data_IF_596144481547
#
_entry.id   IF_596144481547
#
_cell.length_a   1.000
_cell.length_b   1.000
_cell.length_c   1.000
_cell.angle_alpha   90.00
_cell.angle_beta   90.00
_cell.angle_gamma   90.00
#
_symmetry.space_group_name_H-M   'P 1'
#
loop_
_entity.id
_entity.type
_entity.pdbx_description
1 polymer ?
#
# COMPACT_ATOMS: atom_id res chain seq x y z
N UNK A 1 -4.09 -37.53 -0.36
CA UNK A 1 -4.38 -36.32 0.18
C UNK A 1 -4.12 -35.06 -0.59
N UNK A 2 -5.10 -34.77 -1.66
CA UNK A 2 -5.46 -33.44 -2.29
C UNK A 2 -5.45 -32.41 -1.87
N UNK A 3 -4.13 -31.84 -1.45
CA UNK A 3 -4.40 -30.56 -1.12
C UNK A 3 -3.54 -29.57 -2.46
N UNK A 4 -4.09 -29.14 -3.37
CA UNK A 4 -3.72 -28.71 -4.53
C UNK A 4 -4.69 -27.76 -4.77
N UNK A 5 -5.37 -27.25 -4.23
CA UNK A 5 -5.89 -25.68 -4.89
C UNK A 5 -5.40 -24.64 -4.90
N UNK A 6 -5.62 -23.46 -5.82
CA UNK A 6 -5.09 -22.31 -6.06
C UNK A 6 -4.90 -21.51 -4.70
N UNK A 7 -3.99 -20.38 -3.78
CA UNK A 7 -4.11 -20.08 -2.74
C UNK A 7 -5.30 -19.12 -2.91
N UNK A 8 -5.56 -18.86 -2.01
CA UNK A 8 -6.83 -18.35 -1.34
C UNK A 8 -6.79 -17.43 -0.03
N UNK A 9 -7.78 -16.24 0.02
CA UNK A 9 -7.63 -15.86 1.37
C UNK A 9 -9.12 -15.66 1.58
N UNK A 10 -9.69 -16.71 2.78
CA UNK A 10 -10.93 -16.78 3.15
C UNK A 10 -11.93 -17.33 1.71
N UNK A 11 -12.46 -16.70 1.35
CA UNK A 11 -13.56 -17.72 -0.21
C UNK A 11 -12.54 -17.01 -1.05
N UNK A 12 -11.93 -15.59 -0.86
CA UNK A 12 -11.39 -15.00 -2.47
C UNK A 12 -10.48 -15.69 -2.88
N UNK A 13 -9.82 -16.05 -4.18
CA UNK A 13 -8.34 -16.31 -4.78
C UNK A 13 -7.54 -15.12 -4.69
N UNK A 14 -6.37 -15.29 -3.90
CA UNK A 14 -5.35 -14.79 -3.31
C UNK A 14 -5.12 -13.81 -4.54
N UNK A 15 -4.75 -14.33 -5.71
CA UNK A 15 -4.84 -13.22 -6.71
C UNK A 15 -5.87 -12.18 -7.15
N UNK A 16 -6.88 -12.29 -6.44
CA UNK A 16 -7.84 -11.25 -7.24
C UNK A 16 -7.69 -10.20 -6.16
N UNK A 17 -7.36 -11.13 -4.99
CA UNK A 17 -6.69 -9.83 -3.74
C UNK A 17 -5.51 -9.08 -3.83
N UNK A 18 -4.87 -9.90 -4.57
CA UNK A 18 -3.39 -9.15 -4.70
C UNK A 18 -3.41 -7.66 -5.88
N UNK A 19 -3.89 -8.59 -6.99
CA UNK A 19 -4.64 -7.29 -7.99
C UNK A 19 -5.33 -6.26 -7.44
N UNK A 20 -6.66 -6.23 -6.84
CA UNK A 20 -7.05 -4.77 -6.00
C UNK A 20 -6.22 -4.20 -5.17
N UNK A 21 -5.21 -4.71 -4.62
CA UNK A 21 -4.40 -3.43 -3.26
C UNK A 21 -3.43 -3.13 -4.09
N UNK A 22 -2.96 -3.80 -5.58
CA UNK A 22 -1.82 -3.20 -6.33
C UNK A 22 -2.61 -2.37 -7.14
N UNK A 23 -3.69 -2.85 -7.89
CA UNK A 23 -4.73 -0.97 -8.08
C UNK A 23 -4.97 0.03 -7.40
N UNK A 24 -5.44 -0.21 -6.29
CA UNK A 24 -6.00 0.39 -5.41
C UNK A 24 -4.39 1.16 -4.55
N UNK A 25 -3.00 0.74 -4.34
CA UNK A 25 -2.08 1.39 -4.80
C UNK A 25 -2.10 2.02 -5.86
N UNK A 26 -1.75 1.91 -6.70
CA UNK A 26 -1.33 2.88 -8.09
C UNK A 26 -2.39 4.12 -8.14
N UNK A 27 -3.52 3.88 -7.82
CA UNK A 27 -4.48 5.04 -7.38
C UNK A 27 -3.75 5.69 -6.85
N UNK A 28 -3.62 5.68 -5.83
CA UNK A 28 -2.93 6.15 -4.33
C UNK A 28 -1.68 7.07 -5.12
N UNK A 29 -0.76 6.25 -6.06
CA UNK A 29 0.58 6.99 -6.22
C UNK A 29 -0.27 8.06 -7.43
N UNK A 30 -1.26 7.69 -8.06
CA UNK A 30 -1.44 8.85 -9.19
C UNK A 30 -1.93 10.14 -8.32
N UNK A 31 -3.05 9.90 -7.60
CA UNK A 31 -3.21 10.79 -7.08
C UNK A 31 -1.73 11.67 -6.00
N UNK A 32 -0.87 10.92 -5.23
CA UNK A 32 0.27 11.70 -5.00
C UNK A 32 1.16 12.64 -5.89
N UNK A 33 0.89 12.18 -7.22
CA UNK A 33 1.83 12.48 -8.68
C UNK A 33 1.18 14.04 -9.00
N UNK A 34 -0.62 13.98 -8.87
CA UNK A 34 -1.54 14.77 -9.50
C UNK A 34 -1.81 16.18 -8.29
N UNK A 35 -1.70 16.04 -7.03
CA UNK A 35 -2.49 16.85 -5.95
C UNK A 35 -1.70 17.17 -5.44
N UNK A 36 0.23 17.06 -5.46
CA UNK A 36 1.39 17.49 -4.75
C UNK A 36 2.31 18.53 -5.78
N UNK A 37 2.31 19.36 -5.50
CA UNK A 37 3.50 20.48 -5.94
C UNK A 37 4.71 20.44 -6.46
N UNK A 38 5.18 19.61 -5.06
CA UNK A 38 6.27 19.55 -4.50
C UNK A 38 7.31 18.04 -5.83
N UNK A 39 8.27 18.89 -6.30
CA UNK A 39 8.84 17.65 -7.46
C UNK A 39 9.40 16.88 -6.55
N UNK A 40 9.97 16.47 -5.30
CA UNK A 40 10.20 15.36 -5.10
C UNK A 40 9.37 14.21 -4.85
N UNK A 41 8.41 14.68 -4.21
CA UNK A 41 7.15 13.99 -3.95
C UNK A 41 6.30 13.30 -5.29
N UNK A 42 6.32 14.32 -6.26
CA UNK A 42 5.55 13.62 -7.62
C UNK A 42 6.73 12.63 -8.22
N UNK A 43 8.29 12.68 -7.92
CA UNK A 43 9.06 11.83 -8.55
C UNK A 43 9.11 10.58 -7.82
N UNK A 44 8.92 10.94 -6.46
CA UNK A 44 8.93 9.23 -5.54
C UNK A 44 7.51 8.97 -6.40
N UNK A 45 6.50 9.41 -6.21
CA UNK A 45 5.39 8.97 -6.33
C UNK A 45 5.24 8.64 -7.55
N UNK A 46 5.75 8.88 -9.10
CA UNK A 46 5.81 8.33 -10.00
C UNK A 46 6.44 6.80 -10.28
N UNK A 47 7.93 6.94 -9.70
CA UNK A 47 8.54 5.98 -9.59
C UNK A 47 7.73 4.66 -8.24
N UNK A 48 7.46 4.86 -7.62
CA UNK A 48 6.14 3.81 -6.76
C UNK A 48 5.18 3.40 -7.67
N UNK A 49 4.80 4.39 -8.66
CA UNK A 49 3.47 4.30 -9.43
C UNK A 49 3.95 3.09 -10.85
N UNK A 50 5.53 3.58 -10.94
CA UNK A 50 5.86 2.62 -11.90
C UNK A 50 5.91 1.09 -11.23
N UNK A 51 6.63 0.90 -10.40
CA UNK A 51 6.67 -0.37 -9.61
C UNK A 51 5.51 -1.30 -8.99
N UNK A 52 4.48 -0.05 -9.31
CA UNK A 52 3.30 -1.35 -8.52
C UNK A 52 2.90 -1.78 -10.40
N UNK A 53 2.99 -0.69 -11.28
CA UNK A 53 2.82 -1.55 -12.66
C UNK A 53 3.52 -2.71 -13.00
N UNK A 54 4.74 -2.91 -12.48
CA UNK A 54 5.70 -3.99 -12.71
C UNK A 54 5.19 -5.35 -11.69
N UNK A 55 4.49 -4.98 -10.36
CA UNK A 55 4.12 -5.76 -9.41
C UNK A 55 2.91 -6.66 -10.25
N UNK A 56 1.88 -5.53 -10.51
CA UNK A 56 0.73 -6.13 -11.50
C UNK A 56 0.60 -6.81 -12.61
N UNK A 57 1.76 -5.98 -13.31
CA UNK A 57 2.27 -7.20 -14.31
C UNK A 57 2.72 -8.38 -14.31
N UNK A 58 3.19 -8.68 -13.17
CA UNK A 58 3.94 -10.00 -12.54
C UNK A 58 2.94 -10.62 -12.12
N UNK A 59 1.97 -10.14 -11.43
CA UNK A 59 0.82 -11.07 -10.56
C UNK A 59 -0.29 -11.34 -11.77
N UNK A 60 -0.19 -10.81 -13.04
CA UNK A 60 -1.33 -10.96 -14.15
C UNK A 60 -0.86 -12.10 -14.95
N UNK A 61 0.60 -12.28 -15.03
CA UNK A 61 1.28 -13.05 -16.26
C UNK A 61 1.33 -14.38 -15.51
N UNK A 62 1.80 -14.17 -13.85
CA UNK A 62 1.19 -15.80 -13.03
C UNK A 62 2.87 -16.26 -13.28
N UNK A 63 3.95 -15.87 -13.64
CA UNK A 63 5.01 -16.73 -14.09
C UNK A 63 6.06 -16.69 -12.41
N UNK A 64 6.65 -17.75 -12.28
CA UNK A 64 7.65 -18.05 -10.91
C UNK A 64 8.51 -16.97 -11.28
N UNK A 65 9.29 -16.76 -12.01
CA UNK A 65 10.37 -15.79 -12.40
C UNK A 65 9.57 -14.25 -11.93
N UNK A 66 8.27 -14.05 -12.66
CA UNK A 66 8.05 -12.40 -12.38
C UNK A 66 7.23 -12.31 -11.00
N UNK A 67 7.08 -13.39 -10.38
CA UNK A 67 6.27 -13.31 -9.42
C UNK A 67 7.41 -13.05 -8.19
N UNK A 68 8.69 -13.93 -8.22
CA UNK A 68 9.83 -13.77 -7.58
C UNK A 68 10.31 -12.05 -7.66
N UNK A 69 10.07 -11.52 -8.61
CA UNK A 69 10.62 -9.84 -9.04
C UNK A 69 9.49 -9.58 -8.08
N UNK A 70 8.34 -9.34 -8.43
CA UNK A 70 6.92 -8.93 -7.82
C UNK A 70 7.37 -8.83 -6.16
N UNK A 71 7.88 -9.77 -5.35
CA UNK A 71 8.02 -10.02 -4.37
C UNK A 71 9.10 -9.60 -4.09
N UNK A 72 10.26 -9.08 -4.61
CA UNK A 72 11.30 -8.31 -4.38
C UNK A 72 10.35 -6.99 -4.32
N UNK A 73 9.55 -6.33 -4.91
CA UNK A 73 9.28 -5.04 -5.10
C UNK A 73 8.60 -4.82 -4.09
N UNK A 74 7.55 -6.13 -3.61
CA UNK A 74 6.82 -5.83 -2.57
C UNK A 74 7.18 -5.68 -1.11
N UNK A 75 8.84 -6.03 -0.65
CA UNK A 75 9.66 -5.92 -0.14
C UNK A 75 10.34 -4.85 0.28
N UNK A 76 10.61 -4.15 -0.86
CA UNK A 76 11.24 -3.35 -1.75
C UNK A 76 10.16 -1.82 -0.83
N UNK A 77 8.88 -2.03 -1.07
CA UNK A 77 7.60 -1.17 -0.72
C UNK A 77 7.75 -1.31 0.45
N UNK A 78 7.20 -2.50 1.17
CA UNK A 78 6.95 -2.42 2.42
C UNK A 78 8.54 -2.04 3.53
N UNK A 79 9.45 -1.94 3.07
CA UNK A 79 10.81 -1.16 3.72
C UNK A 79 9.87 0.11 4.04
N UNK A 80 9.92 1.40 2.71
CA UNK A 80 9.69 2.41 2.19
C UNK A 80 8.21 2.72 3.22
N UNK A 81 7.42 1.93 3.33
CA UNK A 81 6.09 1.87 4.48
C UNK A 81 6.56 2.16 5.98
N UNK A 82 7.63 1.28 6.08
CA UNK A 82 8.16 1.04 7.54
C UNK A 82 8.82 2.44 7.88
N UNK A 83 9.71 2.86 7.30
CA UNK A 83 10.51 4.72 7.16
C UNK A 83 9.35 5.40 7.65
N UNK A 84 8.02 5.15 6.44
CA UNK A 84 7.26 6.45 6.76
C UNK A 84 6.38 6.39 7.31
N UNK A 85 6.57 5.15 8.65
CA UNK A 85 5.81 5.31 9.68
C UNK A 85 6.59 5.78 10.86
N UNK A 86 7.94 5.77 10.83
CA UNK A 86 8.50 6.60 12.15
C UNK A 86 8.38 7.95 11.37
N UNK A 87 8.81 8.53 10.19
CA UNK A 87 8.32 10.01 10.35
C UNK A 87 7.59 10.98 10.09
N UNK A 88 6.64 10.28 8.90
CA UNK A 88 5.28 10.79 9.06
C UNK A 88 4.10 11.39 9.79
N UNK A 89 3.98 10.81 10.66
CA UNK A 89 3.41 10.84 11.58
C UNK A 89 4.07 12.23 12.50
N UNK A 90 5.01 12.33 13.07
CA UNK A 90 5.87 13.52 13.23
C UNK A 90 5.94 14.25 12.66
N UNK A 91 6.22 14.26 11.77
CA UNK A 91 6.38 15.66 10.52
C UNK A 91 5.38 16.15 10.07
N UNK A 92 4.03 15.21 10.02
CA UNK A 92 2.16 15.95 10.04
C UNK A 92 2.01 16.49 11.21
N UNK A 93 2.00 16.34 12.40
CA UNK A 93 1.73 16.91 13.41
C UNK A 93 2.79 18.05 13.45
N UNK A 94 4.14 18.28 13.10
CA UNK A 94 4.95 19.39 13.25
C UNK A 94 4.78 20.30 12.36
N UNK A 95 4.00 20.21 11.04
CA UNK A 95 4.08 21.02 10.44
C UNK A 95 2.38 22.06 10.62
N UNK A 96 1.84 20.87 11.19
CA UNK A 96 -0.05 21.28 11.88
C UNK A 96 0.03 22.04 12.65
N UNK A 97 0.78 21.54 13.97
CA UNK A 97 1.00 22.21 15.45
C UNK A 97 1.81 23.41 14.97
N UNK A 98 2.78 23.67 14.27
CA UNK A 98 3.90 24.80 13.55
C UNK A 98 2.98 26.17 12.85
N UNK A 99 1.54 25.85 12.96
CA UNK A 99 1.07 26.52 11.81
C UNK A 99 1.63 26.63 10.28
N UNK A 100 2.48 25.60 9.43
CA UNK A 100 3.25 26.06 8.44
C UNK A 100 2.50 25.84 7.19
N UNK A 101 1.10 24.90 7.52
CA UNK A 101 0.26 24.37 6.59
C UNK A 101 -0.65 25.42 7.34
N UNK A 102 -1.60 26.16 6.17
CA UNK A 102 -2.83 26.92 6.76
C UNK A 102 -3.76 26.51 6.87
N UNK A 103 -4.67 26.72 7.92
CA UNK A 103 -5.88 26.01 8.43
C UNK A 103 -6.96 25.82 7.05
N UNK A 104 -6.75 26.20 5.94
CA UNK A 104 -7.07 25.85 4.53
C UNK A 104 -6.93 24.57 3.99
N UNK A 105 -5.75 23.48 4.47
CA UNK A 105 -5.43 22.11 4.10
C UNK A 105 -6.45 21.43 4.35
N UNK A 106 -7.23 21.25 5.27
CA UNK A 106 -8.06 20.78 6.03
C UNK A 106 -9.22 21.11 6.85
N UNK A 107 -10.23 21.70 5.96
CA UNK A 107 -11.24 22.29 6.59
C UNK A 107 -12.38 21.60 7.12
N UNK A 108 -12.30 20.36 7.29
CA UNK A 108 -12.53 19.36 7.74
C UNK A 108 -13.17 19.20 9.53
N UNK A 109 -11.54 19.57 9.66
CA UNK A 109 -11.18 19.60 11.17
C UNK A 109 -11.39 20.74 12.05
N UNK A 110 -11.45 22.16 11.61
CA UNK A 110 -11.74 23.18 12.49
C UNK A 110 -13.38 23.29 12.34
N UNK A 111 -14.46 22.73 11.23
CA UNK A 111 -15.88 22.69 11.52
C UNK A 111 -16.06 21.77 12.70
N UNK A 112 -15.76 20.70 12.68
CA UNK A 112 -15.90 19.90 13.74
C UNK A 112 -15.63 20.41 15.07
N UNK A 113 -14.61 20.40 15.27
CA UNK A 113 -14.02 20.61 16.37
C UNK A 113 -14.35 22.16 17.26
N UNK A 114 -14.80 23.07 16.32
CA UNK A 114 -14.87 24.48 17.01
C UNK A 114 -13.71 25.20 16.77
N UNK A 115 -12.98 24.99 16.38
CA UNK A 115 -11.14 25.29 16.62
C UNK A 115 -11.04 26.82 16.59
N UNK A 116 -11.26 27.71 17.55
CA UNK A 116 -11.26 29.43 17.47
C UNK A 116 -9.57 29.54 17.15
N UNK A 117 -8.65 29.79 16.22
CA UNK A 117 -7.85 30.40 16.35
C UNK A 117 -6.42 30.55 17.15
N UNK A 118 -6.74 29.99 17.75
CA UNK A 118 -5.83 29.92 19.07
C UNK A 118 -4.57 28.95 19.50
N UNK A 119 -3.50 29.58 19.65
CA UNK A 119 -2.58 28.47 19.57
C UNK A 119 -2.20 26.95 20.18
N UNK A 120 -3.46 26.71 21.66
CA UNK A 120 -3.81 25.85 22.37
C UNK A 120 -4.39 24.95 20.83
N UNK A 121 -5.32 25.28 20.19
CA UNK A 121 -5.82 24.88 19.44
C UNK A 121 -5.34 24.16 17.98
N UNK A 122 -3.96 24.90 18.06
CA UNK A 122 -3.17 23.94 16.88
C UNK A 122 -2.19 23.00 17.14
N UNK A 123 -1.88 22.88 18.63
CA UNK A 123 -1.27 21.65 19.29
C UNK A 123 -2.07 20.30 19.46
N UNK A 124 -3.56 20.98 19.67
CA UNK A 124 -4.85 19.79 19.58
C UNK A 124 -4.54 18.93 18.20
N UNK A 125 -4.36 20.03 17.02
CA UNK A 125 -5.06 19.60 15.74
C UNK A 125 -3.79 19.00 15.15
N UNK A 126 -2.31 19.44 15.73
CA UNK A 126 -1.39 18.66 15.33
C UNK A 126 -1.33 17.52 15.97
N UNK A 127 -1.66 17.43 17.12
CA UNK A 127 -1.74 15.58 17.74
C UNK A 127 -3.04 15.08 17.17
N UNK A 128 -3.95 15.75 16.79
CA UNK A 128 -5.20 14.84 15.97
C UNK A 128 -4.34 14.27 14.35
N UNK A 129 -3.91 15.09 14.01
CA UNK A 129 -3.46 14.50 12.49
C UNK A 129 -2.31 14.21 12.73
N UNK A 130 -1.19 13.81 13.46
CA UNK A 130 0.10 13.01 14.12
C UNK A 130 -0.82 11.48 14.40
N UNK A 131 -1.61 11.80 15.00
CA UNK A 131 -2.49 9.70 15.16
C UNK A 131 -3.35 9.42 14.31
N UNK A 132 -4.07 10.28 13.74
CA UNK A 132 -4.69 10.11 12.33
C UNK A 132 -3.47 9.63 11.10
N UNK A 133 -2.46 10.12 11.06
CA UNK A 133 -1.63 9.41 9.96
C UNK A 133 -0.83 8.36 10.57
N UNK A 134 -0.52 8.19 11.83
CA UNK A 134 -0.02 7.12 11.99
C UNK A 134 -1.03 5.91 12.47
N UNK A 135 -2.51 6.04 12.71
CA UNK A 135 -3.20 4.91 12.32
C UNK A 135 -3.71 4.47 11.00
N UNK A 136 -3.16 5.17 9.79
CA UNK A 136 -3.67 5.16 8.66
C UNK A 136 -2.08 4.56 8.38
N UNK A 137 -0.91 4.74 8.12
CA UNK A 137 0.23 4.52 8.22
C UNK A 137 0.42 2.62 8.64
N UNK A 138 0.12 2.76 10.11
CA UNK A 138 -0.14 1.45 10.51
C UNK A 138 -0.88 0.22 9.74
N UNK A 139 -2.18 0.85 8.80
CA UNK A 139 -2.68 0.13 8.40
C UNK A 139 -2.37 -0.42 7.32
N UNK A 140 -2.04 0.68 6.58
CA UNK A 140 -1.07 0.86 4.89
C UNK A 140 0.44 -0.33 5.49
N UNK A 141 0.86 -0.34 6.38
CA UNK A 141 2.06 -1.30 6.95
C UNK A 141 1.25 -2.75 6.68
N UNK A 142 0.40 -2.99 7.51
CA UNK A 142 -0.12 -4.32 7.50
C UNK A 142 -0.72 -4.87 6.02
N UNK A 143 -1.70 -4.03 5.19
CA UNK A 143 -1.69 -4.48 4.13
C UNK A 143 -0.66 -4.78 3.12
N UNK A 144 0.70 -4.27 3.67
CA UNK A 144 1.45 -4.51 2.80
C UNK A 144 2.19 -5.54 2.97
N UNK A 145 2.61 -5.99 3.97
CA UNK A 145 2.23 -7.14 4.56
C UNK A 145 1.68 -8.36 4.12
N UNK A 146 0.65 -8.35 4.01
CA UNK A 146 -0.41 -9.44 3.60
C UNK A 146 -0.37 -9.00 2.38
N UNK A 147 0.04 -8.33 1.42
CA UNK A 147 0.29 -8.54 0.12
C UNK A 147 0.98 -9.15 -0.67
N UNK A 148 2.64 -9.05 0.38
CA UNK A 148 3.85 -9.91 0.33
C UNK A 148 3.71 -11.57 0.97
N UNK A 149 3.10 -11.75 1.77
CA UNK A 149 2.68 -13.09 2.16
C UNK A 149 1.36 -13.86 1.07
N UNK A 150 1.08 -13.32 0.53
CA UNK A 150 0.31 -13.13 -0.70
C UNK A 150 0.56 -13.87 -1.95
N UNK A 151 1.46 -12.92 -2.61
CA UNK A 151 2.95 -13.19 -3.57
C UNK A 151 3.66 -14.86 -3.50
N UNK A 152 4.44 -13.86 -1.73
CA UNK A 152 4.54 -15.29 -1.78
C UNK A 152 3.81 -16.74 -1.84
N UNK A 153 2.84 -16.79 -1.26
CA UNK A 153 1.73 -18.05 -1.66
C UNK A 153 1.99 -18.43 -2.87
N UNK A 154 1.81 -17.48 -3.39
CA UNK A 154 1.41 -17.70 -5.30
C UNK A 154 2.57 -18.08 -6.10
N UNK A 155 3.89 -17.50 -5.30
CA UNK A 155 5.67 -17.43 -5.83
C UNK A 155 5.45 -19.27 -5.85
N UNK A 156 5.66 -19.97 -4.28
CA UNK A 156 5.99 -20.98 -3.35
C UNK A 156 4.71 -22.26 -4.30
N UNK A 157 3.34 -21.66 -4.71
CA UNK A 157 2.35 -22.72 -5.27
C UNK A 157 2.57 -22.57 -6.61
N UNK A 158 3.12 -21.85 -7.53
CA UNK A 158 3.65 -22.04 -8.65
C UNK A 158 4.66 -22.81 -9.00
N UNK A 159 5.67 -22.66 -8.28
CA UNK A 159 7.00 -23.15 -8.27
C UNK A 159 7.36 -25.08 -8.13
N UNK A 160 6.04 -25.40 -6.77
CA UNK A 160 5.56 -26.62 -6.72
C UNK A 160 5.41 -27.15 -8.25
N UNK A 161 3.98 -26.56 -8.90
CA UNK A 161 3.67 -26.86 -10.40
C UNK A 161 4.99 -27.26 -10.96
N UNK A 162 5.76 -26.00 -11.12
CA UNK A 162 6.76 -26.23 -12.24
C UNK A 162 7.77 -27.61 -11.72
N UNK A 163 7.81 -27.69 -10.56
CA UNK A 163 8.55 -28.97 -10.04
C UNK A 163 8.23 -30.19 -10.69
N UNK A 164 6.56 -30.23 -10.63
CA UNK A 164 6.07 -31.18 -10.44
C UNK A 164 5.57 -32.15 -9.67
N UNK A 165 5.74 -30.93 -8.35
CA UNK A 165 5.11 -31.96 -7.37
C UNK A 165 3.75 -31.61 -7.28
N UNK A 166 3.09 -30.34 -7.88
CA UNK A 166 1.96 -30.56 -7.91
C UNK A 166 0.92 -30.43 -8.93
N UNK A 167 0.37 -31.60 -9.24
CA UNK A 167 -0.81 -31.36 -10.65
C UNK A 167 -1.15 -29.94 -10.80
N UNK A 168 -1.17 -29.42 -12.15
CA UNK A 168 -1.45 -28.43 -12.78
C UNK A 168 -3.41 -28.66 -12.69
N UNK A 169 -4.18 -28.02 -11.85
CA UNK A 169 -5.33 -28.32 -11.34
C UNK A 169 -5.70 -27.27 -12.74
N UNK A 170 -6.37 -28.03 -13.93
CA UNK A 170 -6.97 -27.33 -15.03
C UNK A 170 -8.49 -26.59 -14.86
N UNK A 171 -8.38 -25.63 -13.85
CA UNK A 171 -9.60 -25.11 -13.47
C UNK A 171 -9.52 -24.37 -14.49
N UNK A 172 -10.02 -24.71 -15.69
CA UNK A 172 -10.87 -23.49 -16.94
C UNK A 172 -11.02 -22.35 -16.25
N UNK A 173 -10.54 -21.49 -16.20
CA UNK A 173 -10.76 -19.96 -16.60
C UNK A 173 -10.78 -19.86 -18.26
N UNK A 174 -12.58 -20.12 -18.06
CA UNK A 174 -13.26 -19.24 -19.49
C UNK A 174 -13.13 -18.03 -18.71
N UNK A 175 -12.47 -17.01 -19.23
CA UNK A 175 -12.92 -15.88 -19.18
C UNK A 175 -13.95 -15.78 -20.98
#
# INVERSE_FOLDING_TARGET
MTYGGPPKVCCFKARSVIILFSLMGFFVCIWQVLANDDHVTRATGAISGLLELVLLWGVVKNRPRLLKVAMYISLIHLTFDFGTILVSPVYFASQTASGYESNDTYPIFPIIFGAKSREEDRFILGLVTGYSVEIFSTISVFLGILQFVLINRCYVYRKMIENGVLKKTTVLMKF
#
